data_IF_305388778114
#
_entry.id   IF_305388778114
#
_cell.length_a   1.000
_cell.length_b   1.000
_cell.length_c   1.000
_cell.angle_alpha   90.00
_cell.angle_beta   90.00
_cell.angle_gamma   90.00
#
_symmetry.space_group_name_H-M   'P 1'
#
loop_
_entity.id
_entity.type
_entity.pdbx_description
1 polymer ?
#
# COMPACT_ATOMS: atom_id res chain seq x y z
N UNK A 1 -10.79 -4.88 -2.68
CA UNK A 1 -9.67 -4.28 -2.32
C UNK A 1 -9.33 -3.56 -3.67
N UNK A 2 -9.14 -4.17 -5.04
CA UNK A 2 -9.18 -4.10 -6.20
C UNK A 2 -9.79 -3.19 -6.97
N UNK A 3 -11.03 -3.76 -7.01
CA UNK A 3 -12.40 -3.08 -7.18
C UNK A 3 -12.56 -2.19 -6.77
N UNK A 4 -12.45 -1.80 -5.26
CA UNK A 4 -13.19 -0.89 -4.81
C UNK A 4 -12.80 0.41 -4.99
N UNK A 5 -11.08 0.24 -5.47
CA UNK A 5 -10.53 1.33 -5.68
C UNK A 5 -10.06 1.25 -7.07
N UNK A 6 -10.42 0.97 -8.25
CA UNK A 6 -9.83 0.70 -9.33
C UNK A 6 -8.75 0.06 -9.63
N UNK A 7 -7.69 -0.46 -8.69
CA UNK A 7 -6.41 -0.61 -8.43
C UNK A 7 -6.18 -1.84 -9.15
N UNK A 8 -4.70 -2.38 -9.69
CA UNK A 8 -4.47 -3.66 -10.27
C UNK A 8 -3.63 -3.99 -8.67
N UNK A 9 -3.83 -5.47 -8.56
CA UNK A 9 -3.56 -6.46 -7.74
C UNK A 9 -2.80 -7.44 -8.12
N UNK A 10 -1.23 -7.70 -8.16
CA UNK A 10 -0.11 -8.08 -8.40
C UNK A 10 0.27 -9.00 -7.37
N UNK A 11 -0.16 -10.39 -7.38
CA UNK A 11 0.11 -11.68 -6.14
C UNK A 11 1.87 -11.85 -6.72
N UNK A 12 3.35 -11.58 -5.12
CA UNK A 12 4.38 -12.11 -5.57
C UNK A 12 4.73 -13.01 -5.16
N UNK A 13 5.00 -14.43 -5.32
CA UNK A 13 6.06 -15.56 -5.07
C UNK A 13 7.30 -15.17 -4.95
N UNK A 14 7.89 -14.85 -3.67
CA UNK A 14 9.03 -14.57 -3.69
C UNK A 14 10.27 -15.96 -3.98
N UNK A 15 11.54 -15.92 -3.81
CA UNK A 15 12.16 -16.75 -4.03
C UNK A 15 11.81 -18.08 -2.81
N UNK A 16 11.75 -18.87 -2.82
CA UNK A 16 11.55 -20.39 -1.62
C UNK A 16 10.11 -20.14 -1.59
N UNK A 17 9.59 -19.37 -1.97
CA UNK A 17 7.71 -19.01 -1.52
C UNK A 17 6.82 -19.83 -3.22
N UNK A 18 7.44 -20.25 -4.15
CA UNK A 18 6.93 -20.97 -5.61
C UNK A 18 6.06 -21.63 -5.26
N UNK A 19 5.58 -22.26 -3.93
CA UNK A 19 4.37 -23.38 -3.48
C UNK A 19 3.93 -22.50 -2.50
N UNK A 20 3.31 -21.71 -2.23
CA UNK A 20 2.94 -21.37 -1.07
C UNK A 20 1.62 -21.68 -0.75
N UNK A 21 1.32 -21.88 1.14
CA UNK A 21 -0.06 -22.62 1.18
C UNK A 21 -1.27 -22.00 0.93
N UNK A 22 -2.49 -22.63 -0.06
CA UNK A 22 -3.40 -21.75 -0.81
C UNK A 22 -3.84 -20.89 0.50
N UNK A 23 -4.12 -21.53 1.54
CA UNK A 23 -4.50 -20.49 2.89
C UNK A 23 -3.86 -18.95 2.98
N UNK A 24 -2.39 -18.90 2.22
CA UNK A 24 -1.52 -17.69 2.12
C UNK A 24 -1.66 -16.72 1.27
N UNK A 25 -2.37 -17.08 0.16
CA UNK A 25 -2.68 -16.78 -1.44
C UNK A 25 -3.15 -14.84 -1.05
N UNK A 26 -2.49 -14.36 -1.48
CA UNK A 26 -3.33 -12.59 -1.14
C UNK A 26 -3.25 -12.03 -0.16
N UNK A 27 -2.74 -12.59 1.11
CA UNK A 27 -2.38 -12.68 2.62
C UNK A 27 -1.26 -11.78 2.87
N UNK A 28 -0.21 -11.68 1.90
CA UNK A 28 1.09 -11.31 2.21
C UNK A 28 1.65 -11.34 1.02
N UNK A 29 2.57 -10.62 0.58
CA UNK A 29 3.35 -10.32 -1.09
C UNK A 29 2.52 -10.50 -2.18
N UNK A 30 2.18 -8.97 -1.45
CA UNK A 30 1.36 -8.21 -2.52
C UNK A 30 1.55 -6.71 -3.51
N UNK A 31 1.73 -6.63 -4.57
CA UNK A 31 2.02 -5.21 -4.90
C UNK A 31 0.51 -4.58 -5.80
N UNK A 32 0.62 -3.54 -4.94
CA UNK A 32 -0.72 -2.52 -5.08
C UNK A 32 -0.05 -1.79 -6.01
N UNK A 33 -0.12 -1.76 -7.90
CA UNK A 33 -0.39 -0.45 -9.07
C UNK A 33 -1.33 0.34 -8.56
N UNK A 34 -0.76 1.91 -8.88
CA UNK A 34 -1.58 2.58 -8.88
C UNK A 34 -1.50 3.39 -10.23
N UNK A 35 -0.28 4.15 -10.61
CA UNK A 35 0.17 4.73 -11.76
C UNK A 35 1.77 4.74 -11.64
N UNK A 36 2.00 3.87 -13.01
CA UNK A 36 3.60 3.87 -13.27
C UNK A 36 4.25 4.74 -13.48
N UNK A 37 3.63 6.14 -13.96
CA UNK A 37 4.23 7.18 -14.31
C UNK A 37 4.14 8.24 -13.11
N UNK A 38 3.02 8.02 -12.09
CA UNK A 38 3.39 9.10 -11.15
C UNK A 38 4.74 8.98 -10.52
N UNK A 39 5.23 10.35 -10.22
CA UNK A 39 6.60 10.38 -9.77
C UNK A 39 6.64 10.69 -7.93
N UNK A 40 5.30 11.64 -7.69
CA UNK A 40 5.23 12.24 -6.35
C UNK A 40 3.72 11.83 -5.71
N UNK A 41 3.40 12.33 -4.35
CA UNK A 41 2.30 11.96 -3.85
C UNK A 41 1.39 13.26 -3.83
N UNK A 42 0.18 13.09 -4.13
CA UNK A 42 -0.73 14.37 -4.43
C UNK A 42 -0.66 15.51 -3.19
N UNK A 43 -0.86 14.85 -2.57
CA UNK A 43 -1.25 16.20 -0.90
C UNK A 43 -0.85 15.96 0.13
N UNK A 44 -0.15 14.63 0.58
CA UNK A 44 0.98 14.18 1.55
C UNK A 44 1.87 14.96 2.09
N UNK A 45 2.42 14.92 3.35
CA UNK A 45 3.79 14.90 3.91
C UNK A 45 4.29 14.31 4.31
N UNK A 46 5.69 14.16 4.63
CA UNK A 46 6.22 12.56 5.34
C UNK A 46 5.57 12.35 6.65
N UNK A 47 5.42 13.97 7.40
CA UNK A 47 5.30 14.07 9.27
C UNK A 47 3.55 13.25 8.80
N UNK A 48 2.89 13.46 7.90
CA UNK A 48 1.15 12.45 7.34
C UNK A 48 1.54 11.49 7.79
N UNK A 49 2.35 11.39 6.56
CA UNK A 49 2.88 9.14 6.69
C UNK A 49 3.20 8.84 7.64
N UNK A 50 4.14 9.85 8.81
CA UNK A 50 4.96 9.14 9.91
C UNK A 50 3.91 9.05 10.76
N UNK A 51 2.36 9.80 10.99
CA UNK A 51 1.04 9.55 11.49
C UNK A 51 0.59 8.41 11.62
N UNK A 52 0.20 8.92 10.22
CA UNK A 52 -0.25 7.02 10.10
C UNK A 52 -0.27 6.02 9.98
N UNK A 53 0.88 5.97 10.09
CA UNK A 53 2.08 4.25 9.83
C UNK A 53 2.23 4.06 11.53
N UNK A 54 1.93 4.95 12.37
CA UNK A 54 2.03 4.42 13.63
C UNK A 54 1.54 3.45 14.23
N UNK A 55 0.13 3.79 13.71
CA UNK A 55 -0.90 1.97 14.32
C UNK A 55 -0.36 0.53 14.36
N UNK A 56 1.13 0.80 13.06
CA UNK A 56 1.32 -0.54 12.66
C UNK A 56 2.27 -0.96 13.19
N UNK A 57 2.84 -0.09 14.55
CA UNK A 57 3.80 -0.55 14.79
C UNK A 57 5.17 -0.56 14.21
N UNK A 58 5.77 0.59 13.64
CA UNK A 58 6.99 0.13 12.47
C UNK A 58 8.02 0.14 13.80
N UNK A 59 9.08 -0.77 13.45
CA UNK A 59 10.18 -0.66 14.16
C UNK A 59 11.30 0.31 13.44
N UNK A 60 11.27 0.32 12.04
CA UNK A 60 12.00 1.30 11.34
C UNK A 60 11.21 1.79 10.46
N UNK A 61 11.33 3.23 10.21
CA UNK A 61 10.73 4.14 8.56
C UNK A 61 11.72 4.98 8.25
N UNK A 62 12.20 4.60 7.11
CA UNK A 62 13.27 5.45 6.39
C UNK A 62 12.67 5.71 4.85
N UNK A 63 12.57 7.43 4.92
CA UNK A 63 11.60 8.03 3.27
C UNK A 63 12.92 7.41 2.30
N UNK A 64 11.85 7.18 1.20
CA UNK A 64 12.66 7.26 -0.12
C UNK A 64 13.79 8.83 -0.56
N UNK A 65 14.97 8.38 -0.56
CA UNK A 65 16.18 9.95 -1.08
C UNK A 65 16.40 9.67 -2.27
N UNK A 66 16.50 11.20 -2.89
CA UNK A 66 17.17 11.73 -4.35
C UNK A 66 16.07 11.61 -4.79
N UNK A 67 15.22 12.61 -5.03
CA UNK A 67 13.87 13.27 -5.58
C UNK A 67 12.90 11.95 -6.03
N UNK A 68 13.16 11.06 -5.23
CA UNK A 68 11.78 9.84 -5.35
C UNK A 68 11.35 10.59 -4.24
N UNK A 69 10.22 10.51 -3.76
CA UNK A 69 8.72 10.81 -2.93
C UNK A 69 8.86 8.97 -2.14
N UNK A 70 7.90 9.21 -1.46
CA UNK A 70 7.78 7.09 -0.88
C UNK A 70 8.36 7.21 0.41
N UNK A 71 8.41 5.58 1.18
CA UNK A 71 9.12 5.49 2.25
C UNK A 71 8.92 4.19 2.35
N UNK A 72 10.10 3.37 3.43
CA UNK A 72 9.85 1.69 3.70
C UNK A 72 10.00 1.50 4.84
N UNK A 73 8.80 0.95 5.46
CA UNK A 73 8.16 0.87 7.07
C UNK A 73 8.84 -0.73 7.62
N UNK A 74 9.51 -1.19 8.11
CA UNK A 74 9.71 -1.98 8.55
C UNK A 74 8.88 -2.59 9.75
N UNK A 75 8.08 -3.80 9.50
CA UNK A 75 7.23 -4.31 10.46
C UNK A 75 7.68 -5.21 11.07
N UNK A 76 7.40 -6.16 12.21
CA UNK A 76 7.32 -7.18 13.03
C UNK A 76 6.87 -8.04 12.01
N UNK A 77 6.22 -8.50 10.64
CA UNK A 77 6.00 -9.59 10.09
C UNK A 77 6.57 -9.12 8.62
N UNK A 78 7.57 -8.11 8.23
CA UNK A 78 7.76 -7.81 7.17
C UNK A 78 8.43 -6.51 6.51
N UNK A 79 7.60 -5.70 5.70
CA UNK A 79 7.97 -4.51 5.28
C UNK A 79 6.81 -3.80 4.24
N UNK A 80 6.94 -2.72 4.67
CA UNK A 80 5.71 -1.84 3.05
C UNK A 80 6.92 -1.36 2.44
N UNK A 81 6.82 -1.09 1.74
CA UNK A 81 7.38 -0.06 0.20
C UNK A 81 6.38 0.42 -0.04
N UNK A 82 6.24 1.88 0.01
CA UNK A 82 5.08 2.71 -0.68
C UNK A 82 5.86 3.68 -1.16
N UNK A 83 5.56 3.92 -2.46
CA UNK A 83 6.02 4.67 -3.40
C UNK A 83 4.53 5.21 -4.63
N UNK A 84 5.28 6.08 -5.02
CA UNK A 84 4.45 7.05 -5.79
C UNK A 84 3.30 6.11 -7.04
N UNK A 85 4.07 5.35 -7.16
CA UNK A 85 3.66 4.14 -8.46
C UNK A 85 2.73 3.09 -7.82
N UNK A 86 2.92 3.22 -6.17
CA UNK A 86 2.08 2.05 -6.01
C UNK A 86 2.50 1.35 -4.75
N UNK A 87 2.13 0.31 -4.05
CA UNK A 87 2.45 -0.03 -2.55
C UNK A 87 2.48 -1.76 -2.71
N UNK A 88 4.07 -1.90 -2.57
CA UNK A 88 4.22 -3.46 -1.68
C UNK A 88 4.20 -3.42 0.09
N UNK A 89 3.16 -4.25 -0.70
CA UNK A 89 3.72 -5.32 0.92
C UNK A 89 4.13 -6.87 1.04
N UNK A 90 5.20 -6.74 1.65
CA UNK A 90 6.13 -7.60 1.97
C UNK A 90 5.73 -8.18 2.86
N UNK A 91 4.36 -8.31 3.47
CA UNK A 91 4.57 -8.71 5.41
C UNK A 91 3.11 -9.13 5.40
N UNK A 92 1.98 -9.61 6.18
CA UNK A 92 0.82 -9.99 6.27
C UNK A 92 -0.15 -8.81 6.28
N UNK A 93 -1.29 -8.72 5.72
CA UNK A 93 -2.53 -7.90 5.48
C UNK A 93 -3.30 -8.28 6.65
N UNK A 94 -3.12 -7.36 7.73
CA UNK A 94 -4.05 -7.23 8.87
C UNK A 94 -4.84 -6.39 8.30
N UNK A 95 -5.64 -5.95 9.72
CA UNK A 95 -6.86 -4.85 9.16
C UNK A 95 -6.34 -3.56 9.35
N UNK A 96 -5.19 -3.48 10.40
CA UNK A 96 -4.40 -1.85 10.64
C UNK A 96 -3.70 -1.66 9.18
N UNK A 97 -3.20 -2.88 8.37
CA UNK A 97 -2.60 -2.77 7.45
C UNK A 97 -3.97 -1.90 6.32
N UNK A 98 -4.27 -3.28 6.09
CA UNK A 98 -5.84 -2.27 5.14
C UNK A 98 -6.29 -0.67 5.29
N UNK A 99 -5.97 -0.49 6.76
CA UNK A 99 -6.86 0.74 7.26
C UNK A 99 -5.73 2.36 6.24
N UNK A 100 -4.37 1.47 6.74
CA UNK A 100 -3.35 2.82 6.16
C UNK A 100 -3.44 2.81 5.04
N UNK A 101 -4.01 1.25 3.53
CA UNK A 101 -3.82 1.51 2.61
C UNK A 101 -5.28 2.18 2.41
N UNK A 102 -6.51 2.25 3.02
CA UNK A 102 -7.49 3.11 2.40
C UNK A 102 -7.29 4.54 2.86
N UNK A 103 -6.34 4.97 3.89
CA UNK A 103 -5.90 6.11 3.94
C UNK A 103 -5.10 7.05 3.05
N UNK A 104 -4.13 6.19 2.63
CA UNK A 104 -2.80 6.20 1.79
C UNK A 104 -3.81 6.63 0.22
N UNK A 105 -4.57 5.57 0.17
CA UNK A 105 -5.24 5.60 -1.37
C UNK A 105 -5.52 7.15 -1.53
N UNK A 106 -6.89 6.85 -0.36
CA UNK A 106 -7.65 8.67 -0.17
C UNK A 106 -6.17 9.68 -0.74
N UNK A 107 -5.69 9.77 0.26
CA UNK A 107 -4.99 11.19 0.77
C UNK A 107 -3.57 11.24 -0.67
N UNK A 108 -2.93 10.05 -0.34
CA UNK A 108 -1.64 9.95 -0.56
C UNK A 108 -1.92 9.93 -2.43
N UNK A 109 -2.53 8.89 -2.82
CA UNK A 109 -2.89 9.09 -4.15
C UNK A 109 -4.00 9.90 -5.32
N UNK A 110 -4.73 10.19 -4.19
CA UNK A 110 -6.30 10.87 -4.63
C UNK A 110 -7.21 9.95 -5.25
N UNK A 111 -7.49 8.73 -4.89
CA UNK A 111 -8.33 7.65 -5.19
C UNK A 111 -9.58 8.09 -4.26
N UNK A 112 -10.57 7.89 -5.21
CA UNK A 112 -12.05 7.39 -4.81
C UNK A 112 -12.75 6.06 -4.55
N UNK A 113 -13.51 6.17 -4.02
CA UNK A 113 -14.14 4.61 -3.85
C UNK A 113 -15.58 4.82 -5.32
N UNK A 114 -15.15 3.39 -5.66
CA UNK A 114 -15.64 2.87 -7.06
C UNK A 114 -17.20 2.88 -6.74
N UNK A 115 -17.19 2.37 -5.79
CA UNK A 115 -18.59 1.82 -5.29
C UNK A 115 -20.25 2.31 -4.55
N UNK A 116 -19.14 4.29 -5.05
CA UNK A 116 -20.34 5.24 -4.52
C UNK A 116 -20.99 5.93 -5.91
N UNK A 117 -21.09 5.16 -7.07
CA UNK A 117 -22.31 6.09 -7.99
C UNK A 117 -23.96 5.54 -7.34
N UNK A 118 -24.91 6.47 -6.37
CA UNK A 118 -25.48 6.67 -6.45
C UNK A 118 -26.05 7.00 -7.81
N UNK A 119 -26.71 5.16 -8.15
CA UNK A 119 -28.23 5.80 -9.26
C UNK A 119 -29.35 6.03 -8.83
N UNK A 120 -29.51 7.58 -9.27
CA UNK A 120 -30.09 8.98 -8.99
C UNK A 120 -30.84 8.90 -10.83
N UNK A 121 -31.59 7.81 -10.77
CA UNK A 121 -32.57 7.99 -12.07
C UNK A 121 -34.21 7.88 -10.83
#
# INVERSE_FOLDING_TARGET
MGERWGVLIQINFPPGQERPEAALIGRSNVSILIDKNRKKFETITEEDIKRAILPLSPQSFDPARFGHEGFRANLSTGRIDCLPSGVHLWCNITPEVLGFLDWIFVTGYGLSYSGGSSSSV
#
